data_IF_737476729452
#
_entry.id   IF_737476729452
#
_cell.length_a   1.000
_cell.length_b   1.000
_cell.length_c   1.000
_cell.angle_alpha   90.00
_cell.angle_beta   90.00
_cell.angle_gamma   90.00
#
_symmetry.space_group_name_H-M   'P 1'
#
loop_
_entity.id
_entity.type
_entity.pdbx_description
1 polymer ?
#
# COMPACT_ATOMS: atom_id res chain seq x y z
N UNK A 1 -2.99 -2.91 7.12
CA UNK A 1 -1.41 -2.23 7.43
C UNK A 1 -0.27 -3.66 7.50
N UNK A 2 0.25 -4.26 6.75
CA UNK A 2 1.14 -5.81 6.93
C UNK A 2 2.43 -5.52 6.12
N UNK A 3 3.42 -6.53 6.09
CA UNK A 3 4.23 -6.41 5.80
C UNK A 3 3.77 -7.00 4.03
N UNK A 4 4.38 -6.70 3.10
CA UNK A 4 4.69 -7.40 1.55
C UNK A 4 5.37 -8.17 0.72
N UNK A 5 5.35 -9.21 0.25
CA UNK A 5 6.49 -9.94 -0.34
C UNK A 5 5.29 -10.42 -1.37
N UNK A 6 6.16 -11.61 -2.56
CA UNK A 6 5.81 -11.99 -3.74
C UNK A 6 6.78 -13.36 -3.58
N UNK A 7 6.48 -14.38 -4.27
CA UNK A 7 7.45 -15.48 -4.96
C UNK A 7 6.58 -16.13 -5.66
N UNK A 8 7.39 -16.72 -7.04
CA UNK A 8 6.62 -17.33 -7.78
C UNK A 8 6.34 -18.72 -7.81
N UNK A 9 5.68 -19.01 -8.27
CA UNK A 9 5.23 -20.79 -7.72
C UNK A 9 6.12 -21.68 -8.44
N UNK A 10 7.43 -21.53 -9.11
CA UNK A 10 7.97 -22.62 -9.57
C UNK A 10 9.10 -22.70 -9.96
N UNK A 11 10.26 -22.93 -8.80
CA UNK A 11 11.65 -23.12 -9.36
C UNK A 11 11.75 -24.51 -9.82
N UNK A 12 12.01 -24.32 -10.82
CA UNK A 12 12.89 -26.40 -11.11
C UNK A 12 13.56 -26.83 -10.81
N UNK A 13 14.14 -26.59 -9.26
CA UNK A 13 15.64 -27.35 -9.22
C UNK A 13 15.71 -27.27 -7.48
N UNK A 14 14.45 -28.17 -6.77
CA UNK A 14 14.82 -28.42 -5.29
C UNK A 14 13.66 -29.75 -5.85
N UNK A 15 14.62 -30.97 -5.12
CA UNK A 15 14.31 -32.41 -5.27
C UNK A 15 13.44 -32.77 -3.94
N UNK A 16 13.69 -31.85 -3.02
CA UNK A 16 12.62 -32.20 -1.67
C UNK A 16 11.84 -30.18 -1.27
N UNK A 17 10.43 -30.34 -1.17
CA UNK A 17 9.36 -29.57 -1.10
C UNK A 17 8.64 -28.84 -1.68
N UNK A 18 7.31 -28.98 -1.67
CA UNK A 18 6.72 -28.04 -2.61
C UNK A 18 7.05 -26.31 -1.82
N UNK A 19 8.18 -25.70 -3.06
CA UNK A 19 7.92 -24.46 -2.13
C UNK A 19 6.79 -23.62 -3.29
N UNK A 20 5.06 -23.71 -2.46
CA UNK A 20 3.87 -22.99 -3.02
C UNK A 20 4.36 -21.39 -3.19
N UNK A 21 4.81 -20.78 -3.83
CA UNK A 21 5.05 -18.95 -4.16
C UNK A 21 3.26 -19.06 -4.30
N UNK A 22 3.44 -17.40 -3.89
CA UNK A 22 2.19 -17.23 -3.76
C UNK A 22 1.15 -16.63 -4.93
N UNK A 23 1.89 -16.67 -6.15
CA UNK A 23 0.94 -16.85 -7.33
C UNK A 23 0.32 -15.39 -7.63
N UNK A 24 -0.86 -15.84 -8.50
CA UNK A 24 -1.41 -14.31 -9.17
C UNK A 24 -2.85 -14.48 -9.26
N UNK A 25 -3.54 -13.47 -9.03
CA UNK A 25 -4.62 -13.29 -8.30
C UNK A 25 -5.47 -12.42 -9.88
N UNK A 26 -6.87 -12.26 -9.63
CA UNK A 26 -7.53 -11.43 -10.73
C UNK A 26 -8.33 -10.55 -9.91
N UNK A 27 -7.80 -8.71 -10.06
CA UNK A 27 -8.66 -7.97 -9.70
C UNK A 27 -10.17 -7.66 -9.67
N UNK A 28 -11.39 -8.11 -8.50
CA UNK A 28 -12.63 -8.32 -8.55
C UNK A 28 -13.06 -7.47 -9.47
N UNK A 29 -14.35 -7.38 -10.30
CA UNK A 29 -15.31 -6.78 -11.04
C UNK A 29 -15.48 -5.12 -10.40
N UNK A 30 -15.42 -4.03 -10.76
CA UNK A 30 -15.67 -3.26 -10.36
C UNK A 30 -14.49 -2.19 -9.21
N UNK A 31 -13.32 -2.90 -9.06
CA UNK A 31 -12.63 -2.41 -8.14
C UNK A 31 -10.96 -2.51 -9.02
N UNK A 32 -10.99 -1.12 -8.53
CA UNK A 32 -9.20 -0.88 -8.73
C UNK A 32 -8.21 -1.36 -7.46
N UNK A 33 -7.18 -1.20 -7.69
CA UNK A 33 -6.22 -1.09 -6.80
C UNK A 33 -5.05 -0.12 -7.00
N UNK A 34 -4.60 0.66 -5.80
CA UNK A 34 -3.63 1.66 -6.38
C UNK A 34 -2.28 1.56 -5.38
N UNK A 35 -1.44 1.26 -5.96
CA UNK A 35 -0.30 0.39 -5.58
C UNK A 35 0.51 2.00 -5.88
N UNK A 36 1.30 2.18 -3.87
CA UNK A 36 2.08 3.41 -3.41
C UNK A 36 3.47 2.90 -3.67
N UNK A 37 3.82 1.99 -3.98
CA UNK A 37 5.28 1.38 -4.48
C UNK A 37 5.71 1.00 -6.10
N UNK A 38 6.41 1.14 -6.72
CA UNK A 38 6.80 0.22 -7.77
C UNK A 38 6.77 -1.36 -7.31
N UNK A 39 6.61 -2.90 -8.02
CA UNK A 39 7.59 -3.86 -8.15
C UNK A 39 8.63 -4.07 -7.60
N UNK A 40 8.94 -4.73 -6.90
CA UNK A 40 10.22 -4.78 -6.22
C UNK A 40 10.61 -3.25 -5.28
N UNK A 41 9.62 -2.86 -4.36
CA UNK A 41 10.01 -2.08 -3.73
C UNK A 41 9.35 -1.02 -2.69
N UNK A 42 10.13 -1.13 -1.72
CA UNK A 42 9.62 -0.87 -0.65
C UNK A 42 8.56 0.58 0.42
N UNK A 43 7.53 -0.02 0.51
CA UNK A 43 7.14 1.43 1.15
C UNK A 43 6.76 1.25 2.34
N UNK A 44 6.26 2.53 3.05
CA UNK A 44 6.14 3.38 4.39
C UNK A 44 4.70 2.63 4.66
N UNK A 45 4.13 2.18 4.86
CA UNK A 45 2.65 1.56 4.93
C UNK A 45 1.86 3.08 5.96
N UNK A 46 2.54 3.28 6.79
CA UNK A 46 1.90 4.55 7.74
C UNK A 46 1.91 5.49 6.76
N UNK A 47 2.25 5.93 6.40
CA UNK A 47 2.73 7.51 5.60
C UNK A 47 1.31 6.71 4.53
N UNK A 48 1.60 5.73 3.60
CA UNK A 48 0.14 5.97 2.92
C UNK A 48 -1.36 5.89 3.50
N UNK A 49 -1.24 5.40 4.98
CA UNK A 49 -2.72 5.38 5.76
C UNK A 49 -2.71 6.86 5.84
N UNK A 50 -1.67 7.70 6.22
CA UNK A 50 -2.02 8.92 6.70
C UNK A 50 -1.92 9.88 5.34
N UNK A 51 -1.62 9.75 4.43
CA UNK A 51 -1.85 10.19 3.06
C UNK A 51 -3.23 10.18 2.42
N UNK A 52 -3.62 9.09 2.32
CA UNK A 52 -5.01 8.44 2.16
C UNK A 52 -6.23 9.35 2.81
N UNK A 53 -5.92 9.38 4.33
CA UNK A 53 -6.74 9.67 5.49
C UNK A 53 -6.99 11.04 5.35
N UNK A 54 -5.69 11.83 4.99
CA UNK A 54 -5.58 13.27 4.58
C UNK A 54 -6.45 13.54 3.73
N UNK A 55 -6.25 13.27 2.65
CA UNK A 55 -6.78 13.13 0.77
C UNK A 55 -7.46 12.52 -0.12
N UNK A 56 -8.67 11.76 1.22
CA UNK A 56 -9.17 10.62 0.82
C UNK A 56 -10.51 10.90 -0.46
N UNK A 57 -10.53 12.22 -0.48
CA UNK A 57 -11.20 12.72 -1.91
C UNK A 57 -10.49 12.62 -3.03
N UNK A 58 -9.57 12.96 -3.14
CA UNK A 58 -8.21 12.37 -4.70
C UNK A 58 -7.96 11.13 -4.36
N UNK A 59 -7.80 10.55 -3.36
CA UNK A 59 -7.55 9.43 -3.08
C UNK A 59 -8.52 8.24 -4.16
N UNK A 60 -9.60 8.26 -3.74
CA UNK A 60 -10.99 7.92 -5.03
C UNK A 60 -10.44 7.93 -5.67
N UNK A 61 -9.91 9.01 -7.00
CA UNK A 61 -9.69 9.02 -8.01
C UNK A 61 -8.47 8.58 -7.94
N UNK A 62 -7.45 8.43 -7.24
CA UNK A 62 -5.99 8.25 -7.47
C UNK A 62 -5.14 9.01 -6.99
N UNK A 63 -4.14 8.96 -5.92
CA UNK A 63 -3.28 10.22 -5.62
C UNK A 63 -2.28 10.87 -6.47
N UNK A 64 -2.40 11.95 -7.02
CA UNK A 64 -1.31 12.85 -7.44
C UNK A 64 -0.09 12.84 -6.77
N UNK A 65 1.24 13.15 -7.33
CA UNK A 65 2.13 13.69 -6.60
C UNK A 65 2.05 15.27 -6.16
N UNK A 66 1.57 15.55 -4.86
CA UNK A 66 1.65 17.15 -4.50
C UNK A 66 2.51 17.14 -2.61
N UNK A 67 2.76 18.17 -2.98
CA UNK A 67 4.02 18.66 -1.74
C UNK A 67 2.65 18.74 -0.68
N UNK A 68 1.93 19.33 -0.54
CA UNK A 68 0.91 19.42 0.34
C UNK A 68 1.08 20.96 1.50
N UNK A 69 1.87 21.69 0.99
CA UNK A 69 3.11 23.04 1.49
C UNK A 69 2.98 24.05 0.54
N UNK A 70 2.67 25.34 1.24
CA UNK A 70 2.47 26.68 0.09
C UNK A 70 3.79 26.83 -0.13
N UNK A 71 4.05 27.73 -1.29
CA UNK A 71 5.29 28.22 -1.82
C UNK A 71 5.75 28.55 -0.76
N UNK A 72 5.40 29.86 -0.42
CA UNK A 72 5.53 30.81 0.65
C UNK A 72 6.37 29.83 2.13
N UNK A 73 5.71 28.91 2.83
CA UNK A 73 6.01 27.85 3.65
C UNK A 73 7.50 27.38 3.19
N UNK A 74 7.46 27.02 1.94
CA UNK A 74 8.23 26.08 1.21
C UNK A 74 9.54 27.27 0.67
N UNK A 75 9.68 28.66 0.68
CA UNK A 75 10.54 29.59 0.28
C UNK A 75 10.83 29.52 1.52
N UNK A 76 10.28 29.98 3.28
CA UNK A 76 10.39 30.10 4.38
C UNK A 76 12.11 28.58 4.98
N UNK A 77 11.17 27.25 4.54
CA UNK A 77 12.37 26.27 4.70
C UNK A 77 13.44 26.41 4.16
N UNK A 78 13.25 26.56 2.65
CA UNK A 78 14.53 26.37 2.07
C UNK A 78 15.76 27.63 2.36
N UNK A 79 15.37 28.19 2.86
CA UNK A 79 16.12 29.80 3.19
C UNK A 79 16.50 28.86 4.71
N UNK A 80 15.73 28.40 5.60
CA UNK A 80 16.05 27.87 7.04
C UNK A 80 17.19 26.65 6.42
N UNK A 81 16.95 26.20 5.56
CA UNK A 81 18.15 25.17 5.22
C UNK A 81 19.22 25.36 4.54
N UNK A 82 19.53 26.51 4.14
CA UNK A 82 20.41 27.12 3.02
C UNK A 82 20.62 26.65 1.99
N UNK A 83 19.01 26.15 1.20
CA UNK A 83 19.88 25.82 0.02
C UNK A 83 18.68 26.30 -1.10
N UNK A 84 18.53 26.20 -2.40
CA UNK A 84 17.65 26.93 -3.30
C UNK A 84 16.38 25.80 -2.92
N UNK A 85 15.19 26.50 -3.37
CA UNK A 85 13.98 26.25 -3.81
C UNK A 85 13.59 25.13 -4.25
N UNK A 86 14.35 25.37 -5.39
CA UNK A 86 13.80 23.73 -6.09
C UNK A 86 14.74 22.40 -5.98
N UNK A 87 15.77 22.71 -5.14
CA UNK A 87 16.49 21.67 -4.43
C UNK A 87 15.71 21.24 -3.28
N UNK A 88 14.90 21.80 -2.58
CA UNK A 88 13.58 21.34 -1.68
C UNK A 88 12.48 20.78 -2.22
N UNK A 89 12.20 21.11 -3.26
CA UNK A 89 10.77 20.80 -3.93
C UNK A 89 11.26 19.28 -4.29
N UNK A 90 12.60 19.40 -5.22
CA UNK A 90 12.87 17.91 -5.78
C UNK A 90 13.02 17.13 -4.49
N UNK A 91 13.72 17.50 -3.17
CA UNK A 91 13.73 16.39 -2.51
C UNK A 91 12.51 16.06 -1.49
N UNK A 92 11.53 16.68 -1.29
CA UNK A 92 10.45 16.67 -0.87
C UNK A 92 9.27 15.58 -1.47
N UNK A 93 9.50 16.24 -3.12
CA UNK A 93 8.92 15.09 -4.06
C UNK A 93 9.20 13.69 -4.12
N UNK A 94 10.68 13.76 -4.09
CA UNK A 94 11.22 12.61 -3.77
C UNK A 94 10.43 11.75 -2.83
N UNK A 95 10.07 12.41 -2.20
CA UNK A 95 9.48 11.62 -0.88
C UNK A 95 7.97 11.47 -0.81
N UNK A 96 7.39 11.65 -1.71
CA UNK A 96 5.74 12.09 -1.69
C UNK A 96 5.38 10.73 -1.99
N UNK A 97 4.16 10.57 -1.01
CA UNK A 97 3.33 9.37 -1.24
C UNK A 97 2.20 9.71 -2.59
N UNK A 98 2.41 9.05 -3.53
CA UNK A 98 1.24 9.04 -4.84
C UNK A 98 1.41 7.83 -5.24
N UNK A 99 -0.11 7.77 -5.74
CA UNK A 99 -0.20 6.48 -7.05
C UNK A 99 1.14 6.12 -7.99
N UNK A 100 1.46 5.19 -7.81
CA UNK A 100 3.05 4.53 -8.66
C UNK A 100 2.16 3.79 -10.03
N UNK A 101 1.71 3.21 -9.42
CA UNK A 101 1.19 1.70 -10.87
C UNK A 101 -0.62 1.65 -10.18
N UNK A 102 -1.54 1.27 -10.52
CA UNK A 102 -2.42 0.76 -10.45
C UNK A 102 -3.22 -0.49 -11.52
N UNK A 103 -3.59 -1.47 -10.73
CA UNK A 103 -4.66 -2.41 -11.50
C UNK A 103 -6.12 -2.13 -11.41
N UNK A 104 -7.14 -2.41 -12.33
CA UNK A 104 -8.14 -2.11 -12.83
C UNK A 104 -8.83 -3.44 -12.77
N UNK A 105 -10.00 -3.94 -12.75
CA UNK A 105 -10.94 -4.89 -13.21
C UNK A 105 -10.22 -6.09 -13.94
N UNK A 106 -10.73 -6.99 -13.52
CA UNK A 106 -10.23 -8.55 -13.95
C UNK A 106 -8.48 -8.39 -14.69
N UNK A 107 -7.60 -7.75 -14.10
CA UNK A 107 -6.29 -7.27 -14.14
C UNK A 107 -5.84 -8.15 -13.69
N UNK A 108 -4.76 -9.35 -13.92
CA UNK A 108 -4.17 -10.36 -13.47
C UNK A 108 -2.72 -9.49 -12.17
N UNK A 109 -2.72 -9.68 -11.42
CA UNK A 109 -1.51 -9.20 -10.51
C UNK A 109 -1.34 -10.00 -9.35
N UNK A 110 0.33 -9.87 -9.00
CA UNK A 110 0.98 -10.46 -8.00
C UNK A 110 -0.22 -11.13 -6.80
N UNK A 111 -0.39 -12.00 -6.02
CA UNK A 111 -1.01 -12.57 -5.00
C UNK A 111 0.17 -12.22 -3.93
N UNK A 112 0.15 -10.80 -3.45
CA UNK A 112 1.35 -10.19 -2.59
C UNK A 112 0.82 -11.16 -1.00
N UNK A 113 1.77 -11.90 -0.29
CA UNK A 113 1.78 -12.53 0.68
C UNK A 113 1.91 -11.20 1.62
N UNK A 114 0.74 -10.92 2.51
CA UNK A 114 0.72 -10.38 3.60
C UNK A 114 0.88 -10.66 4.54
N UNK A 115 1.41 -10.02 5.84
CA UNK A 115 2.12 -10.80 7.10
C UNK A 115 1.26 -9.33 8.15
N UNK A 116 1.15 -9.83 9.58
CA UNK A 116 1.37 -9.00 10.51
C UNK A 116 1.96 -7.93 11.26
N UNK A 117 1.88 -6.92 10.93
CA UNK A 117 2.64 -5.77 11.67
C UNK A 117 2.34 -5.52 12.95
N UNK A 118 3.52 -4.94 13.61
CA UNK A 118 3.21 -4.62 14.94
C UNK A 118 2.53 -3.71 15.21
N UNK A 119 2.63 -2.90 14.49
CA UNK A 119 1.45 -1.07 14.50
C UNK A 119 0.48 -1.91 14.15
N UNK A 120 -0.09 -2.44 13.86
CA UNK A 120 -2.04 -3.00 13.55
C UNK A 120 -2.41 -3.08 14.72
N UNK A 121 -2.13 -3.26 16.09
CA UNK A 121 -2.82 -2.79 16.82
C UNK A 121 -3.10 -1.42 17.73
N UNK A 122 -2.18 -0.54 17.38
CA UNK A 122 -2.28 0.48 17.64
C UNK A 122 -3.17 1.68 16.57
N UNK A 123 -3.12 0.79 15.32
CA UNK A 123 -3.86 1.82 14.15
C UNK A 123 -5.54 1.27 14.23
N UNK A 124 -5.83 0.14 14.79
CA UNK A 124 -7.34 -0.39 14.81
C UNK A 124 -7.38 0.39 15.87
N UNK A 125 -7.14 0.57 17.48
CA UNK A 125 -7.38 1.35 18.30
C UNK A 125 -7.51 2.60 18.06
N UNK A 126 -6.84 3.45 16.99
CA UNK A 126 -7.32 5.32 16.79
C UNK A 126 -8.28 4.93 15.85
N UNK A 127 -8.41 3.79 14.53
CA UNK A 127 -9.83 4.20 13.96
C UNK A 127 -10.96 3.90 14.89
N UNK A 128 -11.09 2.60 15.58
CA UNK A 128 -11.73 2.39 16.58
C UNK A 128 -12.34 3.29 17.34
N UNK A 129 -11.72 4.53 18.04
CA UNK A 129 -11.72 5.48 18.74
C UNK A 129 -12.27 6.75 17.93
N UNK A 130 -12.46 6.43 16.75
CA UNK A 130 -13.24 7.25 15.74
C UNK A 130 -12.19 8.78 15.14
N UNK A 131 -11.03 8.62 15.58
CA UNK A 131 -9.60 9.17 14.83
C UNK A 131 -9.49 8.75 13.64
N UNK A 132 -10.38 7.76 13.07
CA UNK A 132 -9.87 7.89 11.32
C UNK A 132 -10.77 8.19 10.63
N UNK A 133 -10.63 8.13 9.35
CA UNK A 133 -11.54 8.65 8.51
C UNK A 133 -12.68 7.67 7.88
N UNK A 134 -14.04 8.30 8.51
CA UNK A 134 -15.10 7.18 8.49
C UNK A 134 -15.83 6.73 6.70
N UNK A 135 -14.89 7.24 5.82
CA UNK A 135 -14.75 6.53 4.63
C UNK A 135 -13.89 5.65 3.98
N UNK A 136 -13.31 5.62 5.08
CA UNK A 136 -12.04 4.46 4.83
C UNK A 136 -11.75 2.91 5.68
N UNK A 137 -11.99 2.12 5.11
CA UNK A 137 -11.97 1.23 6.09
C UNK A 137 -10.55 0.15 6.27
N UNK A 138 -9.90 -0.30 6.67
CA UNK A 138 -8.34 -0.34 7.44
C UNK A 138 -8.64 -2.32 7.33
N UNK A 139 -8.10 -2.77 6.14
CA UNK A 139 -8.04 -4.49 6.48
C UNK A 139 -6.75 -4.91 7.09
N UNK A 140 -6.09 -5.08 7.80
CA UNK A 140 -5.36 -5.85 9.21
C UNK A 140 -4.95 -7.15 9.21
N UNK A 141 -3.81 -8.00 9.21
CA UNK A 141 -3.92 -9.78 9.62
C UNK A 141 -3.44 -9.15 11.08
N UNK A 142 -4.31 -10.02 11.82
CA UNK A 142 -4.12 -10.54 12.85
C UNK A 142 -3.49 -11.27 13.50
N UNK A 143 -3.17 -12.38 12.52
CA UNK A 143 -2.67 -13.76 13.12
C UNK A 143 -1.29 -13.37 12.26
N UNK A 144 -0.31 -13.68 13.63
CA UNK A 144 1.14 -13.16 13.62
C UNK A 144 1.98 -14.75 12.89
N UNK A 145 1.24 -15.38 13.32
CA UNK A 145 2.01 -16.94 12.74
C UNK A 145 1.66 -17.58 10.99
N UNK A 146 0.32 -16.68 10.72
CA UNK A 146 0.47 -17.35 8.95
C UNK A 146 0.21 -15.84 8.26
N UNK A 147 0.71 -16.17 7.20
CA UNK A 147 0.85 -15.20 5.96
C UNK A 147 -0.77 -15.56 5.50
N UNK A 148 -1.53 -14.55 5.29
CA UNK A 148 -2.52 -14.20 4.32
C UNK A 148 -2.32 -13.81 2.97
N UNK A 149 -3.11 -14.02 1.69
CA UNK A 149 -2.79 -13.38 0.07
C UNK A 149 -3.73 -12.38 0.16
N UNK A 150 -3.58 -11.35 -0.72
CA UNK A 150 -4.00 -10.56 -1.30
C UNK A 150 -5.42 -11.00 -1.66
N UNK A 151 -5.53 -12.21 -2.22
CA UNK A 151 -6.83 -13.01 -2.92
C UNK A 151 -7.50 -13.48 -1.45
N UNK A 152 -7.50 -13.10 -0.03
CA UNK A 152 -8.21 -13.41 1.07
C UNK A 152 -8.85 -12.54 1.01
N UNK A 153 -8.38 -11.37 1.28
CA UNK A 153 -8.65 -9.65 0.85
C UNK A 153 -10.10 -9.48 0.49
N UNK A 154 -9.47 -10.24 -1.22
CA UNK A 154 -10.96 -10.19 -1.80
C UNK A 154 -12.18 -10.89 -1.41
N UNK A 155 -11.69 -12.36 -1.30
CA UNK A 155 -12.42 -13.07 -0.11
C UNK A 155 -13.47 -12.09 0.59
N UNK A 156 -12.78 -11.66 1.58
CA UNK A 156 -13.52 -11.25 2.88
C UNK A 156 -14.38 -9.84 2.33
N UNK A 157 -13.99 -8.96 1.14
CA UNK A 157 -14.72 -7.88 1.11
C UNK A 157 -15.89 -8.59 -0.02
N UNK A 158 -15.99 -9.58 -0.37
CA UNK A 158 -16.91 -9.72 -1.72
C UNK A 158 -18.31 -11.01 -0.02
N UNK A 159 -17.21 -11.53 0.62
CA UNK A 159 -18.14 -12.14 1.89
C UNK A 159 -18.60 -11.00 2.78
N UNK A 160 -18.56 -9.54 2.68
CA UNK A 160 -18.78 -8.33 3.59
C UNK A 160 -20.25 -8.20 2.53
N UNK A 161 -19.81 -8.20 1.77
CA UNK A 161 -21.28 -7.58 0.75
C UNK A 161 -21.30 -6.01 1.06
N UNK A 162 -19.88 -5.30 1.13
CA UNK A 162 -19.49 -3.94 0.89
C UNK A 162 -19.17 -3.65 0.01
N UNK A 163 -19.65 -2.66 -0.66
CA UNK A 163 -19.12 -2.20 -2.10
C UNK A 163 -17.84 -1.24 -1.62
N UNK A 164 -16.37 -1.87 -2.15
CA UNK A 164 -15.43 -1.07 -2.54
C UNK A 164 -14.93 -0.35 -4.08
N UNK A 165 -14.78 0.82 -4.05
CA UNK A 165 -14.81 1.56 -5.58
C UNK A 165 -13.00 1.56 -5.76
N UNK A 166 -12.61 1.48 -4.49
CA UNK A 166 -10.71 1.40 -4.49
C UNK A 166 -9.97 0.75 -3.65
N UNK A 167 -9.48 0.01 -3.49
CA UNK A 167 -7.71 -0.46 -2.31
C UNK A 167 -6.90 -0.03 -2.50
N UNK A 168 -6.35 0.77 -1.27
CA UNK A 168 -4.84 1.32 -1.12
C UNK A 168 -4.03 0.36 -0.81
N UNK A 169 -3.11 -0.29 -1.33
CA UNK A 169 -2.72 -1.23 -1.22
C UNK A 169 -0.65 -0.40 -0.31
N UNK A 170 -0.98 -0.74 0.57
CA UNK A 170 0.23 0.04 1.58
C UNK A 170 0.93 -0.70 2.00
N UNK A 171 1.21 -2.37 1.74
CA UNK A 171 2.28 -3.29 2.04
C UNK A 171 3.60 -3.08 0.86
N UNK A 172 4.72 -3.90 1.72
CA UNK A 172 5.61 -3.73 0.77
C UNK A 172 5.35 -4.77 -0.80
N UNK A 173 5.79 -4.60 -1.45
CA UNK A 173 6.19 -4.98 -3.15
C UNK A 173 7.25 -6.09 -3.03
N UNK A 174 7.94 -6.50 -2.14
CA UNK A 174 8.61 -7.36 -2.47
C UNK A 174 9.30 -8.64 -3.23
N UNK A 175 9.91 -8.93 -4.26
CA UNK A 175 9.89 -9.83 -4.74
C UNK A 175 10.87 -10.92 -3.66
N UNK A 176 10.67 -12.00 -2.87
CA UNK A 176 11.48 -12.99 -2.43
C UNK A 176 11.81 -14.60 -2.47
N UNK A 177 12.50 -13.76 -4.12
CA UNK A 177 13.28 -14.83 -4.63
C UNK A 177 14.96 -14.89 -4.10
N UNK A 178 15.22 -15.68 -3.40
CA UNK A 178 16.42 -15.78 -2.73
C UNK A 178 17.49 -15.60 -3.37
N UNK A 179 18.17 -14.53 -3.03
CA UNK A 179 19.65 -14.78 -3.38
C UNK A 179 20.76 -15.88 -3.03
#
# INVERSE_FOLDING_TARGET
MSHGGWKEISHPQTLFTRQKGDGWTVVPKNLRIDFYTKDNDFTKGLSVLSEVNKRHTEAQKGLTPSLNISKDDLKVLANARNIPQSKLEEEMMSQAIYRKEYATSNEKIKNYALYYHEQAQNIIQRHQDGLGNKNIDIAFITDKNHKKHLSDIFKVINESGVKYDVIHFGACRVNREEK
#
